data_IF_751494802233
#
_entry.id   IF_751494802233
#
_cell.length_a   1.000
_cell.length_b   1.000
_cell.length_c   1.000
_cell.angle_alpha   90.00
_cell.angle_beta   90.00
_cell.angle_gamma   90.00
#
_symmetry.space_group_name_H-M   'P 1'
#
loop_
_entity.id
_entity.type
_entity.pdbx_description
1 polymer ?
#
# COMPACT_ATOMS: atom_id res chain seq x y z
N UNK A 1 -15.86 17.59 5.09
CA UNK A 1 -15.72 18.70 4.66
C UNK A 1 -14.23 19.33 4.12
N UNK A 2 -14.30 19.89 3.22
CA UNK A 2 -13.06 20.11 2.47
C UNK A 2 -12.72 21.46 3.00
N UNK A 3 -11.44 22.01 2.95
CA UNK A 3 -10.62 23.08 3.13
C UNK A 3 -11.24 24.18 2.43
N UNK A 4 -12.00 23.99 1.12
CA UNK A 4 -11.92 24.81 -0.30
C UNK A 4 -13.78 25.14 0.23
N UNK A 5 -14.78 24.17 1.02
CA UNK A 5 -16.12 24.86 0.54
C UNK A 5 -16.55 25.47 2.32
N UNK A 6 -17.36 26.29 1.61
CA UNK A 6 -18.01 27.40 2.20
C UNK A 6 -18.56 26.47 3.76
N UNK A 7 -18.74 27.00 4.51
CA UNK A 7 -19.84 26.00 5.85
C UNK A 7 -20.87 25.84 5.55
N UNK A 8 -21.38 27.38 4.77
CA UNK A 8 -23.21 27.21 4.27
C UNK A 8 -23.37 26.29 3.37
N UNK A 9 -22.38 25.90 2.83
CA UNK A 9 -22.25 24.76 1.74
C UNK A 9 -22.76 23.66 2.22
N UNK A 10 -21.58 23.05 3.08
CA UNK A 10 -21.99 21.55 4.23
C UNK A 10 -22.86 21.64 5.08
N UNK A 11 -23.62 22.53 5.38
CA UNK A 11 -24.60 22.72 6.39
C UNK A 11 -26.07 22.15 5.45
N UNK A 12 -25.89 23.59 4.41
CA UNK A 12 -26.98 22.53 2.95
C UNK A 12 -27.05 21.88 2.99
N UNK A 13 -25.50 20.82 2.59
CA UNK A 13 -25.32 19.13 1.94
C UNK A 13 -26.02 18.48 3.41
N UNK A 14 -25.55 18.62 4.63
CA UNK A 14 -25.94 17.50 5.56
C UNK A 14 -27.67 17.71 5.59
N UNK A 15 -27.99 18.48 5.55
CA UNK A 15 -29.72 18.94 5.44
C UNK A 15 -30.09 18.35 4.52
N UNK A 16 -29.87 18.55 3.07
CA UNK A 16 -30.37 18.03 1.64
C UNK A 16 -29.86 16.35 2.20
N UNK A 17 -29.08 15.76 2.64
CA UNK A 17 -28.71 14.47 2.63
C UNK A 17 -29.73 13.55 4.21
N UNK A 18 -29.73 14.96 5.07
CA UNK A 18 -31.10 14.23 6.17
C UNK A 18 -32.55 13.99 5.50
N UNK A 19 -32.60 15.26 4.50
CA UNK A 19 -33.95 14.77 3.52
C UNK A 19 -34.91 13.91 3.01
N UNK A 20 -33.65 13.24 2.75
CA UNK A 20 -33.55 11.58 1.69
C UNK A 20 -33.38 10.69 2.97
N UNK A 21 -33.49 10.78 3.99
CA UNK A 21 -32.79 9.61 4.95
C UNK A 21 -31.82 9.34 5.31
N UNK A 22 -31.00 10.06 5.16
CA UNK A 22 -29.49 9.70 5.75
C UNK A 22 -29.30 10.27 7.20
N UNK A 23 -28.82 8.95 8.10
CA UNK A 23 -28.96 9.18 9.55
C UNK A 23 -27.43 9.70 9.72
N UNK A 24 -26.61 9.09 9.52
CA UNK A 24 -25.13 9.46 10.14
C UNK A 24 -23.91 10.08 9.46
N UNK A 25 -23.73 10.48 9.64
CA UNK A 25 -22.66 11.54 8.56
C UNK A 25 -21.07 11.50 8.98
N UNK A 26 -19.46 11.17 8.37
CA UNK A 26 -18.64 11.26 8.22
C UNK A 26 -18.04 12.85 7.63
N UNK A 27 -17.71 13.67 8.23
CA UNK A 27 -16.47 14.79 7.62
C UNK A 27 -14.92 14.08 7.61
N UNK A 28 -14.91 14.71 6.42
CA UNK A 28 -13.65 14.91 6.03
C UNK A 28 -12.60 16.69 6.81
N UNK A 29 -11.33 16.21 7.51
CA UNK A 29 -10.56 17.60 8.01
C UNK A 29 -9.24 17.03 7.02
N UNK A 30 -9.12 17.81 6.02
CA UNK A 30 -8.81 17.83 4.95
C UNK A 30 -7.01 18.33 5.51
N UNK A 31 -5.97 18.34 5.55
CA UNK A 31 -4.82 19.21 6.15
C UNK A 31 -3.34 18.57 5.22
N UNK A 32 -2.60 19.23 5.20
CA UNK A 32 -1.18 18.94 4.67
C UNK A 32 -0.61 18.69 5.85
N UNK A 33 0.35 18.10 6.29
CA UNK A 33 0.96 17.87 7.27
C UNK A 33 2.56 18.41 7.06
N UNK A 34 2.63 18.68 5.85
CA UNK A 34 4.48 18.75 5.72
C UNK A 34 5.09 19.32 7.11
N UNK A 35 4.87 20.09 7.35
CA UNK A 35 5.17 20.74 8.48
C UNK A 35 5.05 20.69 9.89
N UNK A 36 4.62 19.23 9.42
CA UNK A 36 4.29 19.47 10.98
C UNK A 36 2.54 19.76 11.97
N UNK A 37 2.57 19.90 13.06
CA UNK A 37 1.28 19.52 13.83
C UNK A 37 1.74 20.58 14.36
N UNK A 38 1.68 22.33 14.28
CA UNK A 38 2.08 23.26 15.42
C UNK A 38 0.78 23.42 16.55
N UNK A 39 1.06 24.09 17.50
CA UNK A 39 -0.49 24.10 18.39
C UNK A 39 -1.53 25.20 17.54
N UNK A 40 -1.04 26.04 16.91
CA UNK A 40 -2.08 26.49 15.64
C UNK A 40 -2.67 25.70 14.71
N UNK A 41 -2.26 24.87 13.86
CA UNK A 41 -2.75 24.13 13.17
C UNK A 41 -3.49 23.16 14.14
N UNK A 42 -3.39 23.04 15.40
CA UNK A 42 -4.39 21.45 16.05
C UNK A 42 -5.50 22.57 16.37
N UNK A 43 -5.60 23.40 16.89
CA UNK A 43 -6.46 24.61 17.26
C UNK A 43 -7.45 24.77 16.41
N UNK A 44 -6.76 24.82 14.58
CA UNK A 44 -7.83 24.83 13.56
C UNK A 44 -8.58 23.86 13.31
N UNK A 45 -7.76 22.51 13.26
CA UNK A 45 -8.36 21.32 13.40
C UNK A 45 -9.39 20.72 14.72
N UNK A 46 -9.74 21.10 15.87
CA UNK A 46 -10.15 21.26 16.42
C UNK A 46 -11.53 22.17 16.07
N UNK A 47 -11.34 23.11 15.75
CA UNK A 47 -12.39 24.34 15.22
C UNK A 47 -13.15 23.72 14.37
N UNK A 48 -12.95 22.81 13.11
CA UNK A 48 -13.12 22.10 12.05
C UNK A 48 -14.20 20.90 12.78
N UNK A 49 -13.24 20.52 13.67
CA UNK A 49 -13.89 19.25 14.57
C UNK A 49 -15.42 19.85 14.98
N UNK A 50 -15.27 20.56 16.22
CA UNK A 50 -16.34 21.37 17.01
C UNK A 50 -17.43 21.58 15.81
N UNK A 51 -17.11 22.47 14.72
CA UNK A 51 -18.32 23.00 14.28
C UNK A 51 -19.41 21.80 13.39
N UNK A 52 -17.94 20.63 12.85
CA UNK A 52 -19.43 19.28 12.21
C UNK A 52 -19.72 18.32 12.98
N UNK A 53 -19.09 18.37 14.14
CA UNK A 53 -19.88 17.62 15.54
C UNK A 53 -21.03 18.29 15.98
N UNK A 54 -21.32 20.13 15.96
CA UNK A 54 -22.59 20.74 15.89
C UNK A 54 -23.42 20.63 15.45
N UNK A 55 -23.10 20.11 14.02
CA UNK A 55 -24.33 19.34 12.84
C UNK A 55 -24.13 18.48 13.02
N UNK A 56 -23.75 17.45 13.96
CA UNK A 56 -24.39 16.14 14.58
C UNK A 56 -23.29 15.00 13.25
N UNK A 57 -22.55 15.57 13.41
CA UNK A 57 -21.48 14.53 12.55
C UNK A 57 -20.88 13.39 13.79
N UNK A 58 -20.61 12.49 13.61
CA UNK A 58 -19.76 11.43 14.69
C UNK A 58 -18.74 11.02 14.12
N UNK A 59 -18.53 10.90 13.26
CA UNK A 59 -17.19 10.36 12.26
C UNK A 59 -16.59 11.49 11.95
N UNK A 60 -15.22 11.51 12.56
CA UNK A 60 -14.68 12.61 11.87
C UNK A 60 -12.78 12.16 11.28
N UNK A 61 -12.97 12.23 9.50
CA UNK A 61 -11.77 11.78 8.91
C UNK A 61 -10.42 12.25 9.11
N UNK A 62 -9.51 12.28 9.66
CA UNK A 62 -8.44 13.17 9.45
C UNK A 62 -7.87 12.39 8.15
N UNK A 63 -7.13 13.83 7.25
CA UNK A 63 -6.88 13.01 5.69
C UNK A 63 -5.58 13.59 5.92
N UNK A 64 -4.41 12.87 5.47
CA UNK A 64 -3.20 13.55 5.32
C UNK A 64 -2.94 13.39 3.59
N UNK A 65 -3.49 14.51 2.98
CA UNK A 65 -3.72 14.68 1.61
C UNK A 65 -2.95 14.62 0.67
N UNK A 66 -1.46 14.72 1.50
CA UNK A 66 -0.36 14.75 0.57
C UNK A 66 0.66 13.32 1.16
N UNK A 67 0.65 12.46 1.85
CA UNK A 67 1.12 11.74 2.14
C UNK A 67 2.47 12.42 3.40
N UNK A 68 2.21 13.70 4.16
CA UNK A 68 3.37 14.32 5.02
C UNK A 68 3.51 13.63 6.26
N UNK A 69 2.85 12.87 6.80
CA UNK A 69 2.28 12.73 8.54
C UNK A 69 3.63 11.64 8.57
N UNK A 70 4.39 11.86 9.58
CA UNK A 70 4.95 10.79 10.09
C UNK A 70 4.71 10.31 11.42
N UNK A 71 4.97 8.98 11.57
CA UNK A 71 4.70 8.23 12.77
C UNK A 71 4.31 8.44 13.94
N UNK A 72 4.97 9.74 14.35
CA UNK A 72 5.54 10.47 15.46
C UNK A 72 4.57 11.64 15.63
N UNK A 73 4.02 11.80 14.89
CA UNK A 73 3.13 13.06 14.90
C UNK A 73 1.71 12.78 14.50
N UNK A 74 1.70 11.05 13.66
CA UNK A 74 0.45 10.68 13.96
C UNK A 74 0.32 10.40 15.02
N UNK A 75 1.13 9.74 16.23
CA UNK A 75 0.61 9.25 17.32
C UNK A 75 0.35 9.78 18.40
N UNK A 76 0.83 11.43 18.24
CA UNK A 76 0.79 12.37 19.04
C UNK A 76 -0.89 12.96 18.68
N UNK A 77 -0.95 13.09 17.17
CA UNK A 77 -2.24 14.01 16.75
C UNK A 77 -3.43 13.35 17.31
N UNK A 78 -3.38 11.62 17.04
CA UNK A 78 -4.70 10.64 17.01
C UNK A 78 -5.02 10.82 18.91
N UNK A 79 -3.72 10.68 19.65
CA UNK A 79 -3.91 10.59 21.17
C UNK A 79 -4.57 11.94 21.70
N UNK A 80 -3.90 12.51 21.14
CA UNK A 80 -4.67 14.07 21.79
C UNK A 80 -6.60 14.25 21.60
N UNK A 81 -6.46 13.98 20.25
CA UNK A 81 -7.83 13.91 19.04
C UNK A 81 -8.72 13.29 20.12
N UNK A 82 -8.17 11.41 20.61
CA UNK A 82 -9.51 11.08 20.94
C UNK A 82 -9.64 11.48 22.51
N UNK A 83 -8.19 11.83 23.01
CA UNK A 83 -8.58 12.89 24.35
C UNK A 83 -9.60 14.02 24.48
N UNK A 84 -9.38 14.89 23.33
CA UNK A 84 -9.85 15.76 23.49
C UNK A 84 -11.44 15.97 23.17
N UNK A 85 -11.50 14.71 22.50
CA UNK A 85 -13.32 14.57 21.73
C UNK A 85 -13.41 13.21 22.09
N UNK A 86 -13.85 12.17 23.19
CA UNK A 86 -13.96 11.54 23.24
C UNK A 86 -15.35 10.52 22.85
N UNK A 87 -16.13 11.85 22.71
CA UNK A 87 -17.71 11.13 21.99
C UNK A 87 -17.28 11.00 20.67
N UNK A 88 -16.59 11.20 19.58
CA UNK A 88 -16.48 10.85 18.34
C UNK A 88 -15.41 9.87 17.93
N UNK A 89 -16.30 9.33 16.91
CA UNK A 89 -15.40 7.59 16.08
C UNK A 89 -14.29 8.93 15.28
N UNK A 90 -13.30 8.76 15.43
CA UNK A 90 -12.28 9.19 14.74
C UNK A 90 -11.66 7.82 13.57
N UNK A 91 -11.05 8.28 12.10
CA UNK A 91 -10.85 7.84 11.06
C UNK A 91 -9.74 8.35 10.38
N UNK A 92 -8.54 7.70 10.07
CA UNK A 92 -7.57 8.10 9.17
C UNK A 92 -7.93 7.87 7.91
N UNK A 93 -7.34 8.26 7.41
CA UNK A 93 -7.15 8.54 5.48
C UNK A 93 -5.60 8.90 5.53
N UNK A 94 -5.00 8.31 5.02
CA UNK A 94 -3.33 8.57 4.84
C UNK A 94 -2.62 7.93 3.27
N UNK A 95 -2.78 8.54 2.63
CA UNK A 95 -2.02 8.91 1.30
C UNK A 95 -0.57 8.29 1.41
N UNK A 96 0.39 7.82 0.60
CA UNK A 96 1.42 7.01 0.79
C UNK A 96 2.25 7.90 -0.28
N UNK A 97 2.29 8.78 -0.34
CA UNK A 97 3.26 9.16 -1.17
C UNK A 97 4.73 9.38 -0.88
N UNK A 98 4.88 9.35 0.48
CA UNK A 98 6.39 9.33 1.05
C UNK A 98 6.60 7.61 1.78
N UNK A 99 6.06 6.59 1.11
CA UNK A 99 6.29 5.48 1.70
C UNK A 99 5.33 5.05 3.22
N UNK A 100 4.66 5.82 4.04
CA UNK A 100 4.27 5.92 5.30
C UNK A 100 2.79 5.94 5.52
N UNK A 101 2.14 5.45 4.69
CA UNK A 101 0.93 5.64 4.67
C UNK A 101 0.70 4.13 5.59
N UNK A 102 1.00 2.72 5.55
CA UNK A 102 0.38 1.90 6.19
C UNK A 102 1.18 1.93 8.09
N UNK A 103 2.61 2.51 7.63
CA UNK A 103 3.19 3.05 9.51
C UNK A 103 2.07 4.13 10.03
N UNK A 104 1.69 5.05 9.47
CA UNK A 104 0.91 5.66 9.81
C UNK A 104 -0.62 5.35 10.45
N UNK A 105 -1.14 4.82 9.85
CA UNK A 105 -2.73 3.91 9.89
C UNK A 105 -2.49 2.86 10.95
N UNK A 106 -1.27 2.11 10.75
CA UNK A 106 -1.11 1.59 12.51
C UNK A 106 -0.92 1.95 13.72
N UNK A 107 -0.37 3.43 13.50
CA UNK A 107 0.14 4.22 14.46
C UNK A 107 -1.71 4.81 14.99
N UNK A 108 -1.97 5.09 13.94
CA UNK A 108 -3.57 5.51 14.46
C UNK A 108 -4.18 4.47 15.06
N UNK A 109 -4.11 3.38 14.82
CA UNK A 109 -4.64 2.07 16.01
C UNK A 109 -4.36 2.29 17.10
N UNK A 110 -2.82 2.24 16.90
CA UNK A 110 -2.42 1.84 17.88
C UNK A 110 -2.60 3.31 19.30
N UNK A 111 -3.33 4.32 18.63
CA UNK A 111 -3.48 6.04 19.09
C UNK A 111 -5.03 5.80 19.63
N UNK A 112 -5.83 4.70 19.48
CA UNK A 112 -7.24 4.84 19.99
C UNK A 112 -7.83 5.10 18.91
N UNK A 113 -7.59 5.47 17.42
CA UNK A 113 -8.68 5.83 16.11
C UNK A 113 -9.62 4.27 15.91
N UNK A 114 -10.62 4.82 15.73
CA UNK A 114 -11.49 3.71 15.77
C UNK A 114 -12.02 2.72 14.41
N UNK A 115 -11.52 3.27 12.94
CA UNK A 115 -11.62 3.52 12.18
C UNK A 115 -10.58 4.04 10.95
N UNK A 116 -9.47 2.82 10.34
CA UNK A 116 -8.75 3.55 9.25
C UNK A 116 -9.57 3.41 7.65
N UNK A 117 -8.73 3.29 6.64
CA UNK A 117 -8.96 3.79 5.30
C UNK A 117 -8.02 3.12 4.61
N UNK A 118 -8.16 1.81 3.66
CA UNK A 118 -7.22 1.20 3.16
C UNK A 118 -7.61 1.02 2.20
N UNK A 119 -6.84 0.39 0.85
CA UNK A 119 -7.54 0.25 -0.64
C UNK A 119 -7.03 -1.40 -1.24
N UNK A 120 -7.52 -1.79 -1.79
CA UNK A 120 -6.72 -3.33 -2.04
C UNK A 120 -5.42 -3.22 -2.89
N UNK A 121 -4.56 -3.66 -2.99
CA UNK A 121 -3.09 -3.27 -3.49
C UNK A 121 -2.36 -2.00 -2.98
N UNK A 122 -3.12 -1.08 -1.93
CA UNK A 122 -3.14 0.42 -1.66
C UNK A 122 -3.63 1.62 -2.87
N UNK A 123 -4.81 0.87 -3.78
CA UNK A 123 -5.03 1.70 -5.30
C UNK A 123 -5.80 2.85 -4.35
N UNK A 124 -4.82 4.45 -5.13
CA UNK A 124 -5.68 5.60 -5.13
C UNK A 124 -4.91 6.67 -5.84
N UNK A 125 -5.34 7.93 -5.26
CA UNK A 125 -4.48 9.09 -6.34
C UNK A 125 -3.15 9.09 -6.13
N UNK A 126 -2.32 9.18 -7.07
CA UNK A 126 -0.80 9.27 -6.51
C UNK A 126 0.07 8.05 -6.29
N UNK A 127 0.25 8.24 -5.28
CA UNK A 127 1.51 6.54 -4.59
C UNK A 127 0.06 6.21 -3.75
N UNK A 128 -0.94 5.91 -4.16
CA UNK A 128 -2.09 5.59 -3.30
C UNK A 128 -2.00 5.87 -1.73
N UNK A 129 -3.01 4.96 -1.03
CA UNK A 129 -3.34 4.49 0.53
C UNK A 129 -2.72 3.44 1.07
N UNK A 130 -2.74 3.02 2.36
CA UNK A 130 -2.15 1.82 3.14
C UNK A 130 -3.05 0.34 2.44
N UNK A 131 -2.32 0.10 1.70
CA UNK A 131 -2.69 -1.60 1.66
C UNK A 131 -3.62 -2.31 2.48
N UNK A 132 -4.90 -2.68 2.18
CA UNK A 132 -5.76 -3.30 3.23
C UNK A 132 -5.28 -4.28 3.34
N UNK A 133 -4.58 -5.58 2.74
CA UNK A 133 -4.32 -6.72 3.05
C UNK A 133 -2.81 -6.64 3.97
N UNK A 134 -2.04 -5.64 3.68
CA UNK A 134 -1.14 -5.39 5.23
C UNK A 134 -1.53 -4.46 5.77
N UNK A 135 -2.66 -4.27 6.13
CA UNK A 135 -3.16 -3.96 7.47
C UNK A 135 -3.52 -4.91 8.25
N UNK A 136 -4.11 -5.75 7.67
CA UNK A 136 -4.97 -6.77 8.20
C UNK A 136 -4.02 -7.90 8.62
N UNK A 137 -2.79 -7.86 7.86
CA UNK A 137 -1.84 -9.05 8.46
C UNK A 137 -1.12 -8.51 9.06
N UNK A 138 -0.74 -6.94 9.62
CA UNK A 138 -0.09 -6.35 10.88
C UNK A 138 -1.55 -6.60 11.50
N UNK A 139 -2.51 -6.30 11.73
CA UNK A 139 -3.38 -6.45 12.61
C UNK A 139 -3.78 -7.71 13.49
N UNK A 140 -3.62 -8.68 12.53
CA UNK A 140 -3.43 -10.66 12.54
C UNK A 140 -2.11 -10.39 13.46
N UNK A 141 -0.71 -9.93 12.87
CA UNK A 141 0.21 -10.43 13.76
C UNK A 141 0.41 -10.11 15.28
N UNK A 142 -0.06 -8.67 15.24
CA UNK A 142 -0.43 -7.89 16.48
C UNK A 142 -1.34 -8.22 17.92
N UNK A 143 -2.55 -8.92 17.18
CA UNK A 143 -3.58 -9.59 17.68
C UNK A 143 -4.38 -8.30 18.29
N UNK A 144 -4.23 -7.94 17.13
CA UNK A 144 -5.34 -6.22 17.03
C UNK A 144 -6.73 -7.03 16.78
N UNK A 145 -7.64 -6.75 16.80
CA UNK A 145 -9.26 -7.62 17.06
C UNK A 145 -9.34 -5.74 15.67
N UNK A 146 -10.24 -6.33 14.58
CA UNK A 146 -10.58 -5.29 13.44
C UNK A 146 -12.36 -5.49 13.84
N UNK A 147 -12.77 -5.28 14.48
CA UNK A 147 -14.37 -5.15 15.13
C UNK A 147 -14.50 -6.85 15.23
N UNK A 148 -15.75 -7.05 15.06
CA UNK A 148 -16.89 -8.34 14.86
C UNK A 148 -16.15 -9.38 13.88
N UNK A 149 -15.75 -8.63 12.78
CA UNK A 149 -15.21 -9.61 11.53
C UNK A 149 -13.75 -10.29 11.60
N UNK A 150 -14.04 -11.32 11.21
CA UNK A 150 -13.16 -12.25 11.18
C UNK A 150 -12.57 -11.70 9.19
N UNK A 151 -10.82 -11.36 9.02
CA UNK A 151 -11.21 -11.15 7.36
C UNK A 151 -10.25 -11.94 6.70
N UNK A 152 -10.89 -12.48 6.02
CA UNK A 152 -10.07 -13.29 5.18
C UNK A 152 -9.08 -12.86 4.79
N UNK A 153 -7.67 -13.16 4.77
CA UNK A 153 -6.78 -12.00 4.54
C UNK A 153 -5.98 -13.07 2.99
N UNK A 154 -6.38 -14.74 2.47
CA UNK A 154 -6.40 -15.02 1.89
C UNK A 154 -6.85 -14.65 0.55
N UNK A 155 -8.13 -14.16 0.51
CA UNK A 155 -9.47 -13.66 0.19
C UNK A 155 -9.41 -11.74 -0.24
N UNK A 156 -8.17 -11.24 0.55
CA UNK A 156 -7.90 -9.74 0.45
C UNK A 156 -7.34 -9.68 -0.77
N UNK A 157 -5.79 -11.00 -0.57
CA UNK A 157 -4.89 -11.01 -1.40
C UNK A 157 -4.99 -11.38 -2.66
N UNK A 158 -5.91 -12.24 -2.90
CA UNK A 158 -6.49 -12.36 -4.13
C UNK A 158 -7.72 -11.49 -4.77
N UNK A 159 -8.03 -10.66 -4.30
CA UNK A 159 -8.96 -9.26 -4.07
C UNK A 159 -8.07 -8.18 -4.96
N UNK A 160 -7.00 -8.18 -4.48
CA UNK A 160 -5.59 -7.10 -4.72
C UNK A 160 -5.21 -7.54 -6.19
N UNK A 161 -4.97 -8.85 -6.77
CA UNK A 161 -4.48 -9.52 -7.56
C UNK A 161 -5.40 -9.03 -8.69
N UNK A 162 -6.76 -9.02 -8.23
CA UNK A 162 -7.95 -8.86 -9.36
C UNK A 162 -8.20 -7.31 -9.43
N UNK A 163 -8.03 -6.43 -8.46
CA UNK A 163 -7.87 -5.12 -8.64
C UNK A 163 -6.91 -4.63 -9.54
N UNK A 164 -5.44 -5.20 -9.49
CA UNK A 164 -4.60 -5.09 -10.45
C UNK A 164 -4.53 -5.39 -12.26
N UNK A 165 -5.40 -6.71 -11.93
CA UNK A 165 -5.91 -7.04 -13.35
C UNK A 165 -6.99 -5.44 -13.91
N UNK A 166 -7.77 -5.62 -13.10
CA UNK A 166 -9.25 -5.34 -13.87
C UNK A 166 -8.56 -3.54 -13.97
N UNK A 167 -7.96 -2.89 -13.40
CA UNK A 167 -7.55 -1.77 -13.66
C UNK A 167 -6.41 -1.47 -14.55
N UNK A 168 -5.60 -2.75 -15.06
CA UNK A 168 -4.90 -2.88 -16.14
C UNK A 168 -3.33 -2.16 -15.32
N UNK A 169 -2.86 -2.56 -13.69
CA UNK A 169 -2.12 -1.99 -13.22
C UNK A 169 -0.86 -3.34 -13.64
N UNK A 170 -0.01 -2.69 -13.80
CA UNK A 170 1.25 -3.90 -13.89
C UNK A 170 2.12 -4.19 -12.17
N UNK A 171 1.57 -6.01 -11.70
CA UNK A 171 1.77 -6.64 -10.65
C UNK A 171 3.10 -5.96 -10.17
N UNK A 172 3.22 -5.25 -8.67
CA UNK A 172 3.57 -4.90 -7.79
C UNK A 172 4.87 -6.49 -7.70
N UNK A 173 5.88 -6.69 -7.98
CA UNK A 173 6.58 -8.23 -7.86
C UNK A 173 7.00 -8.30 -6.03
N UNK A 174 7.70 -7.06 -5.40
CA UNK A 174 7.90 -7.07 -4.37
C UNK A 174 7.24 -6.57 -3.55
N UNK A 175 5.62 -6.08 -3.35
CA UNK A 175 5.02 -5.36 -2.30
C UNK A 175 4.74 -6.31 -1.42
N UNK A 176 5.13 -6.24 -0.44
CA UNK A 176 4.73 -7.10 1.27
C UNK A 176 3.49 -7.76 1.67
N UNK A 177 3.47 -8.48 1.58
CA UNK A 177 1.97 -9.36 1.74
C UNK A 177 1.11 -9.95 0.26
N UNK A 178 1.24 -9.36 -0.86
CA UNK A 178 0.41 -9.03 -1.66
C UNK A 178 1.20 -9.13 -3.13
N UNK A 179 2.52 -8.67 -2.85
CA UNK A 179 3.37 -8.82 -4.27
C UNK A 179 3.61 -10.52 -5.27
N UNK A 180 3.45 -10.73 -6.13
CA UNK A 180 3.80 -12.00 -6.78
C UNK A 180 4.44 -12.64 -6.24
N UNK A 181 5.76 -12.03 -6.07
CA UNK A 181 7.17 -12.87 -5.33
C UNK A 181 6.72 -13.41 -3.85
N UNK A 182 5.61 -12.46 -3.11
CA UNK A 182 5.85 -12.92 -1.58
C UNK A 182 4.22 -13.80 -2.03
N UNK A 183 3.73 -13.64 -2.61
CA UNK A 183 2.69 -14.78 -2.05
C UNK A 183 2.82 -16.12 -3.34
N UNK A 184 3.86 -16.08 -4.51
CA UNK A 184 4.44 -17.43 -4.81
C UNK A 184 5.70 -17.87 -4.32
N UNK A 185 6.36 -17.26 -3.85
CA UNK A 185 8.19 -17.45 -3.77
C UNK A 185 8.47 -16.72 -3.23
N UNK A 186 9.33 -16.95 -2.00
CA UNK A 186 10.22 -16.12 -1.44
C UNK A 186 11.58 -15.76 -2.20
N UNK A 187 12.47 -14.50 -2.72
CA UNK A 187 12.80 -14.24 -3.70
C UNK A 187 13.80 -13.71 -2.66
N UNK A 188 15.78 -13.84 -2.85
CA UNK A 188 16.45 -13.56 -2.42
C UNK A 188 17.19 -14.12 -1.51
N UNK A 189 17.75 -14.06 -0.54
CA UNK A 189 18.64 -14.59 0.82
C UNK A 189 17.73 -15.14 1.72
N UNK A 190 18.02 -16.59 1.52
CA UNK A 190 16.93 -17.67 2.62
C UNK A 190 17.58 -18.13 3.81
N UNK A 191 19.00 -17.49 4.07
CA UNK A 191 19.22 -17.60 5.10
C UNK A 191 18.88 -17.41 6.35
N UNK A 192 18.18 -17.37 6.93
CA UNK A 192 16.86 -16.80 8.33
C UNK A 192 17.50 -17.81 9.65
N UNK A 193 18.67 -17.40 10.29
CA UNK A 193 18.76 -18.10 11.32
C UNK A 193 17.01 -18.44 11.93
N UNK A 194 17.56 -19.93 12.38
CA UNK A 194 16.27 -21.05 13.00
C UNK A 194 15.66 -19.77 14.65
N UNK A 195 16.31 -19.27 14.80
CA UNK A 195 16.18 -18.09 16.15
C UNK A 195 14.87 -17.35 16.31
N UNK A 196 14.76 -16.69 14.62
CA UNK A 196 13.87 -15.59 13.64
C UNK A 196 12.44 -16.22 13.64
N UNK A 197 12.27 -17.71 13.60
CA UNK A 197 11.06 -18.59 13.40
C UNK A 197 10.18 -17.72 12.22
N UNK A 198 10.93 -17.89 11.54
CA UNK A 198 9.99 -17.02 10.14
C UNK A 198 9.33 -18.51 9.55
N UNK A 199 8.19 -18.68 9.51
CA UNK A 199 7.65 -20.22 9.69
C UNK A 199 6.79 -20.28 8.35
N UNK A 200 7.55 -19.71 7.31
CA UNK A 200 6.51 -19.91 6.03
C UNK A 200 7.14 -20.53 4.90
N UNK A 201 6.65 -21.62 4.96
CA UNK A 201 6.63 -22.92 3.83
C UNK A 201 6.81 -22.25 2.05
N UNK A 202 7.03 -20.86 2.11
CA UNK A 202 6.75 -20.99 0.48
C UNK A 202 7.61 -21.27 -0.65
N UNK A 203 7.55 -21.65 -1.57
CA UNK A 203 8.51 -21.41 -2.46
C UNK A 203 9.85 -20.14 -2.93
N UNK A 204 10.13 -20.73 -3.35
CA UNK A 204 11.53 -19.78 -3.40
C UNK A 204 12.34 -19.49 -4.66
N UNK A 205 12.17 -18.57 -5.41
CA UNK A 205 13.52 -18.56 -6.81
C UNK A 205 14.84 -17.69 -6.23
N UNK A 206 16.01 -18.81 -6.19
CA UNK A 206 17.22 -18.46 -5.97
C UNK A 206 17.86 -17.76 -6.87
N UNK A 207 18.33 -16.73 -6.49
CA UNK A 207 18.96 -15.27 -7.21
C UNK A 207 20.92 -16.04 -6.89
N UNK A 208 21.65 -15.15 -7.48
CA UNK A 208 22.73 -15.17 -7.51
C UNK A 208 23.65 -14.68 -6.02
N UNK A 209 22.94 -13.57 -5.68
CA UNK A 209 23.04 -13.47 -3.88
C UNK A 209 22.64 -14.57 -3.00
N UNK A 210 21.42 -15.26 -3.23
CA UNK A 210 20.92 -15.84 -2.60
C UNK A 210 21.74 -17.63 -2.42
N UNK A 211 22.56 -17.81 -3.77
CA UNK A 211 23.08 -19.12 -4.02
C UNK A 211 24.05 -19.55 -2.82
N UNK A 212 24.32 -20.07 -1.95
CA UNK A 212 25.06 -20.46 -0.94
C UNK A 212 24.70 -22.20 -0.42
N UNK A 213 26.04 -22.58 0.03
CA UNK A 213 25.91 -23.92 0.33
C UNK A 213 24.89 -24.49 1.03
N UNK A 214 24.24 -24.04 1.68
CA UNK A 214 23.12 -23.76 3.06
C UNK A 214 21.80 -24.11 2.57
N UNK A 215 21.35 -23.18 1.33
CA UNK A 215 20.34 -23.27 0.54
C UNK A 215 20.06 -24.30 -0.46
N UNK A 216 21.69 -24.60 -0.96
CA UNK A 216 21.65 -25.96 -1.96
C UNK A 216 21.74 -27.03 -1.16
N UNK A 217 21.96 -27.36 0.10
CA UNK A 217 21.81 -28.27 1.18
C UNK A 217 20.20 -28.89 1.47
N UNK A 218 19.86 -27.35 2.07
CA UNK A 218 17.85 -27.43 1.78
C UNK A 218 17.42 -27.82 1.02
N UNK A 219 17.75 -27.67 -0.24
CA UNK A 219 17.08 -27.83 -1.66
C UNK A 219 17.32 -28.84 -1.90
N UNK A 220 18.24 -29.73 -1.70
CA UNK A 220 18.68 -30.93 -1.91
C UNK A 220 17.86 -32.31 -0.42
N UNK A 221 17.36 -31.58 0.65
CA UNK A 221 16.83 -32.23 1.51
C UNK A 221 15.23 -32.20 1.14
N UNK A 222 14.87 -31.27 0.91
CA UNK A 222 13.53 -31.28 0.08
C UNK A 222 13.23 -31.61 -0.76
N UNK A 223 13.66 -32.08 -1.47
CA UNK A 223 13.80 -32.34 -3.26
C UNK A 223 14.66 -33.42 -4.68
N UNK A 224 15.42 -33.77 -3.24
CA UNK A 224 16.35 -34.65 -3.68
C UNK A 224 15.64 -36.00 -4.19
N UNK A 225 16.58 -36.84 -5.30
CA UNK A 225 15.60 -38.52 -5.24
C UNK A 225 15.98 -39.52 -4.02
N UNK A 226 14.82 -39.73 -3.91
CA UNK A 226 15.52 -41.30 -2.74
C UNK A 226 16.96 -41.52 -3.30
N UNK A 227 17.27 -41.75 -2.27
CA UNK A 227 18.48 -42.43 -2.04
C UNK A 227 20.27 -41.64 -2.09
N UNK A 228 19.85 -39.79 -2.14
CA UNK A 228 21.08 -39.15 -1.92
C UNK A 228 21.38 -39.19 -0.29
N UNK A 229 22.22 -39.11 0.33
CA UNK A 229 22.48 -39.00 1.75
C UNK A 229 22.97 -37.74 1.71
N UNK A 230 22.00 -36.38 2.01
CA UNK A 230 22.88 -35.06 1.82
C UNK A 230 23.80 -35.00 3.11
N UNK A 231 23.27 -35.32 4.21
CA UNK A 231 24.06 -35.56 5.23
C UNK A 231 25.40 -35.62 4.87
N UNK A 232 25.85 -36.42 3.63
CA UNK A 232 27.48 -36.77 4.04
C UNK A 232 28.24 -36.44 2.66
N UNK A 233 27.43 -35.54 2.50
CA UNK A 233 27.85 -34.35 1.33
C UNK A 233 28.61 -33.20 2.26
N UNK A 234 30.14 -32.80 1.91
CA UNK A 234 30.65 -32.07 2.59
C UNK A 234 30.79 -30.94 2.04
N UNK A 235 30.94 -29.67 2.75
CA UNK A 235 30.58 -28.63 2.88
C UNK A 235 31.50 -27.86 1.33
N UNK A 236 32.70 -28.68 1.08
CA UNK A 236 33.64 -28.15 -0.24
C UNK A 236 33.13 -28.53 -1.38
N UNK A 237 32.47 -29.41 -1.07
CA UNK A 237 31.56 -30.07 -2.39
C UNK A 237 30.16 -29.07 -3.09
N UNK A 238 29.40 -28.99 -1.93
CA UNK A 238 28.35 -27.81 -2.19
C UNK A 238 28.59 -26.09 -2.89
N UNK A 239 29.97 -26.43 -2.13
CA UNK A 239 30.73 -24.70 -2.56
C UNK A 239 31.12 -24.95 -4.21
N UNK A 240 31.65 -25.94 -4.32
CA UNK A 240 32.13 -26.01 -5.80
C UNK A 240 31.16 -26.26 -6.37
N UNK A 241 30.06 -26.63 -6.05
CA UNK A 241 28.69 -26.72 -6.89
C UNK A 241 28.16 -25.05 -7.24
N UNK A 242 27.58 -24.35 -6.55
CA UNK A 242 27.57 -23.48 -5.59
C UNK A 242 28.51 -22.54 -6.87
N UNK A 243 29.49 -22.29 -6.90
CA UNK A 243 30.73 -21.87 -8.00
C UNK A 243 30.33 -22.26 -9.27
N UNK A 244 30.07 -23.25 -9.70
CA UNK A 244 29.48 -23.58 -10.95
C UNK A 244 28.38 -23.12 -11.25
N UNK A 245 27.42 -23.07 -10.54
CA UNK A 245 26.24 -22.54 -10.46
C UNK A 245 26.06 -21.14 -11.03
N UNK A 246 26.77 -20.17 -10.29
CA UNK A 246 27.55 -18.71 -10.01
C UNK A 246 28.20 -18.20 -11.43
N UNK A 247 28.67 -18.99 -12.05
CA UNK A 247 29.60 -18.92 -12.95
C UNK A 247 28.50 -19.07 -14.28
N UNK A 248 27.41 -19.74 -14.72
CA UNK A 248 26.64 -20.10 -15.59
C UNK A 248 25.89 -19.02 -15.22
N UNK A 249 24.97 -18.49 -13.91
CA UNK A 249 24.49 -17.68 -14.16
C UNK A 249 24.95 -16.11 -14.44
N UNK A 250 26.19 -15.76 -14.32
CA UNK A 250 26.91 -14.76 -14.63
C UNK A 250 26.89 -14.79 -16.25
N UNK A 251 27.33 -15.90 -17.03
CA UNK A 251 27.53 -16.23 -18.35
C UNK A 251 26.39 -16.07 -19.29
N UNK A 252 25.19 -15.99 -18.18
CA UNK A 252 23.63 -15.60 -19.01
C UNK A 252 23.06 -14.45 -19.03
N UNK A 253 24.41 -13.42 -18.02
CA UNK A 253 23.71 -11.89 -17.93
C UNK A 253 23.66 -11.49 -19.23
N UNK A 254 24.26 -11.49 -20.53
CA UNK A 254 24.02 -10.80 -21.23
C UNK A 254 22.63 -10.97 -22.28
N UNK A 255 22.23 -12.25 -21.96
CA UNK A 255 20.91 -12.92 -22.65
C UNK A 255 19.87 -12.01 -21.37
N UNK A 256 19.99 -12.11 -20.15
CA UNK A 256 18.75 -11.59 -19.35
C UNK A 256 18.69 -9.80 -19.35
N UNK A 257 19.88 -9.55 -19.54
CA UNK A 257 19.98 -8.10 -20.11
C UNK A 257 18.94 -7.51 -20.48
N UNK A 258 19.48 -8.32 -22.24
CA UNK A 258 18.43 -7.97 -23.51
C UNK A 258 16.90 -8.52 -22.90
N UNK A 259 16.17 -9.55 -22.24
CA UNK A 259 14.63 -9.79 -21.86
C UNK A 259 14.76 -8.33 -20.93
N UNK A 260 15.43 -8.38 -19.57
CA UNK A 260 14.86 -6.97 -18.92
C UNK A 260 14.72 -5.54 -19.62
N UNK A 261 15.70 -5.32 -20.67
CA UNK A 261 15.51 -4.46 -21.61
C UNK A 261 14.04 -4.60 -22.31
N UNK A 262 13.86 -5.53 -23.26
CA UNK A 262 12.34 -6.05 -24.15
C UNK A 262 11.71 -6.06 -22.85
N UNK A 263 11.81 -6.37 -21.81
CA UNK A 263 10.31 -6.16 -21.20
C UNK A 263 9.74 -4.78 -20.51
N UNK A 264 10.83 -4.03 -19.98
CA UNK A 264 10.66 -3.03 -19.86
C UNK A 264 10.44 -1.92 -20.80
N UNK A 265 11.16 -2.03 -22.33
CA UNK A 265 10.38 -1.46 -23.31
C UNK A 265 9.10 -1.39 -23.86
N UNK A 266 8.37 -2.92 -23.34
CA UNK A 266 7.15 -3.42 -23.24
C UNK A 266 6.37 -2.75 -22.87
N UNK A 267 6.94 -2.30 -20.93
CA UNK A 267 6.15 -0.98 -20.25
C UNK A 267 6.05 0.04 -20.38
N UNK A 268 7.37 0.45 -20.83
CA UNK A 268 6.76 1.61 -21.69
C UNK A 268 6.17 2.37 -22.35
N UNK A 269 6.14 1.40 -23.80
CA UNK A 269 5.17 0.98 -24.71
C UNK A 269 3.73 1.19 -23.83
N UNK A 270 3.30 0.58 -22.69
CA UNK A 270 1.75 0.23 -22.81
C UNK A 270 1.68 1.20 -21.32
N UNK A 271 2.54 2.33 -21.08
CA UNK A 271 1.81 3.42 -20.29
C UNK A 271 1.89 4.48 -21.64
N UNK A 272 2.59 5.01 -22.40
CA UNK A 272 2.42 5.72 -23.24
C UNK A 272 1.17 5.42 -24.62
N UNK A 273 0.47 4.32 -24.37
CA UNK A 273 -0.44 4.18 -24.77
C UNK A 273 -2.01 4.02 -24.03
N UNK A 274 -1.70 4.19 -22.93
CA UNK A 274 -2.90 4.09 -22.13
C UNK A 274 -2.76 5.13 -21.37
N UNK A 275 -1.97 6.52 -21.39
CA UNK A 275 -2.01 7.71 -20.95
C UNK A 275 -1.65 9.24 -21.44
N UNK A 276 -1.70 10.08 -21.21
CA UNK A 276 -1.83 11.37 -21.74
C UNK A 276 -0.71 12.19 -20.63
N UNK A 277 -0.14 12.44 -21.45
CA UNK A 277 0.74 14.06 -20.88
C UNK A 277 0.08 15.53 -20.97
N UNK A 278 0.12 16.18 -19.86
CA UNK A 278 -0.99 17.36 -19.70
C UNK A 278 -0.58 18.28 -21.71
N UNK A 279 0.16 18.26 -22.44
CA UNK A 279 0.89 18.88 -23.28
C UNK A 279 -0.48 17.74 -24.18
N UNK A 280 -0.25 16.71 -24.26
CA UNK A 280 -1.30 15.79 -25.15
C UNK A 280 -2.83 16.34 -24.97
N UNK A 281 -3.18 16.24 -23.78
CA UNK A 281 -4.39 16.90 -23.28
C UNK A 281 -4.87 18.27 -24.35
N UNK A 282 -3.84 18.99 -23.65
CA UNK A 282 -4.01 20.54 -23.85
C UNK A 282 -4.60 20.27 -25.74
N UNK A 283 -3.26 19.88 -26.77
CA UNK A 283 -3.48 19.68 -28.16
C UNK A 283 -4.86 18.85 -28.57
N UNK A 284 -5.18 18.28 -27.68
CA UNK A 284 -6.17 17.43 -28.28
C UNK A 284 -8.09 18.15 -28.05
N UNK A 285 -7.94 18.73 -26.63
CA UNK A 285 -9.04 19.85 -26.37
C UNK A 285 -8.95 20.76 -27.26
N UNK A 286 -7.33 21.54 -27.60
CA UNK A 286 -8.08 22.60 -28.87
C UNK A 286 -8.30 22.09 -29.86
N UNK A 287 -7.71 21.30 -30.68
CA UNK A 287 -8.39 20.89 -31.95
C UNK A 287 -9.95 19.89 -31.66
N UNK A 288 -10.36 19.50 -30.64
CA UNK A 288 -12.03 19.99 -30.20
C UNK A 288 -12.87 21.03 -30.35
N UNK A 289 -12.16 21.88 -29.32
CA UNK A 289 -12.47 23.35 -29.56
C UNK A 289 -12.50 24.02 -30.36
N UNK A 290 -11.57 23.92 -31.65
CA UNK A 290 -11.53 24.51 -32.83
C UNK A 290 -12.83 23.76 -33.75
N UNK A 291 -12.99 22.48 -33.68
CA UNK A 291 -13.92 22.04 -34.80
C UNK A 291 -15.37 22.47 -33.79
N UNK A 292 -15.60 22.19 -33.09
CA UNK A 292 -17.24 22.63 -32.05
C UNK A 292 -16.97 24.36 -32.74
N UNK A 293 -16.57 25.27 -32.48
CA UNK A 293 -16.77 26.69 -33.18
C UNK A 293 -16.50 26.13 -34.27
N UNK A 294 -16.07 26.04 -35.49
CA UNK A 294 -16.22 25.98 -36.66
C UNK A 294 -17.65 24.88 -37.08
N UNK A 295 -18.28 24.64 -36.39
CA UNK A 295 -19.55 24.05 -37.07
C UNK A 295 -20.69 24.81 -36.55
N UNK A 296 -20.59 25.51 -35.85
CA UNK A 296 -21.36 26.47 -34.95
C UNK A 296 -21.43 28.46 -35.45
N UNK A 297 -20.59 28.68 -36.17
CA UNK A 297 -20.30 29.72 -37.12
C UNK A 297 -20.80 29.56 -38.77
#
# INVERSE_FOLDING_TARGET
>A
ITYRQSTGEFERAIEAFRSIGAVRFKASVLNNFRDGVSNRSYQEICRQIDWAAGLGVEIIRINDSVGSLQPHVTQWLCSRLVKDFPQLVFCLHAHNDNGLALANTMQAIHSGFQMVEGSLAGFGNRSGIAPLEQVVKLCQANNIKLGSLELDLPGLISAAHQCEEAFLQLPSIYRAVSGKFETLSNYGVLNIPDFLETNDEKGYFVNYVGLHPQTLRQALENYSSAGLDVGAIADQELWAIVDSLKNEMQASIPHIESQYRQVMGGVMDFYRASTYTPRQLAVYAEQRIFRRRAAHG
#
